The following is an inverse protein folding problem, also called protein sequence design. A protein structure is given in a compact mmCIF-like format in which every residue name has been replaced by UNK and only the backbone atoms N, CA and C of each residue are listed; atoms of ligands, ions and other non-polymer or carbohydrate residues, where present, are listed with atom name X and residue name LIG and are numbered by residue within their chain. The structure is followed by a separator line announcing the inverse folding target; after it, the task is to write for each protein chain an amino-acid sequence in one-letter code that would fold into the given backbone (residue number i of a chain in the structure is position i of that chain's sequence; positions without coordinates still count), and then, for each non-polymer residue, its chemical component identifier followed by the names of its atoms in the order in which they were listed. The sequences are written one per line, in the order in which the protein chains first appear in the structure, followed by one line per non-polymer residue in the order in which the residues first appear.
data_IF_721791933103
#
_entry.id   IF_721791933103
#
_cell.length_a   1.000
_cell.length_b   1.000
_cell.length_c   1.000
_cell.angle_alpha   90.00
_cell.angle_beta   90.00
_cell.angle_gamma   90.00
#
_symmetry.space_group_name_H-M   'P 1'
#
loop_
_entity.id
_entity.type
_entity.pdbx_description
1 polymer ?
#
# COMPACT_ATOMS: atom_id res chain seq x y z
N UNK A 1 23.72 1.33 -6.89
CA UNK A 1 23.16 2.61 -7.58
C UNK A 1 22.00 3.96 -6.89
N UNK A 2 21.47 3.58 -6.46
CA UNK A 2 20.24 4.56 -5.67
C UNK A 2 20.81 5.40 -4.21
N UNK A 3 21.79 4.70 -3.12
CA UNK A 3 22.97 5.38 -2.42
C UNK A 3 23.81 6.52 -3.38
N UNK A 4 24.11 6.06 -4.64
CA UNK A 4 25.45 6.41 -4.82
C UNK A 4 24.69 8.19 -5.71
N UNK A 5 23.50 8.05 -6.47
CA UNK A 5 22.90 9.33 -6.28
C UNK A 5 22.21 9.95 -5.17
N UNK A 6 21.47 9.26 -4.09
CA UNK A 6 21.44 10.16 -2.87
C UNK A 6 22.25 10.40 -2.24
N UNK A 7 23.52 10.23 -2.04
CA UNK A 7 24.99 10.24 -1.18
C UNK A 7 25.53 11.84 -1.75
N UNK A 8 24.26 12.67 -2.61
CA UNK A 8 24.71 14.13 -2.89
C UNK A 8 23.64 14.99 -2.34
N UNK A 9 22.74 14.46 -1.57
CA UNK A 9 21.25 15.04 -1.12
C UNK A 9 21.40 15.33 0.21
N UNK A 10 20.61 15.97 1.20
CA UNK A 10 20.81 16.09 1.94
C UNK A 10 19.32 16.32 2.44
N UNK A 11 18.90 14.44 3.18
CA UNK A 11 17.56 14.33 3.44
C UNK A 11 17.34 14.54 4.96
N UNK A 12 16.01 14.68 5.32
CA UNK A 12 15.23 15.32 6.40
C UNK A 12 15.64 13.66 7.43
N UNK A 13 15.94 12.27 6.88
CA UNK A 13 15.72 11.05 7.90
C UNK A 13 17.32 10.72 7.15
N UNK A 14 17.49 10.07 8.04
CA UNK A 14 18.52 8.84 7.75
C UNK A 14 17.83 7.84 7.13
N UNK A 15 19.05 7.58 6.18
CA UNK A 15 18.59 6.60 5.08
C UNK A 15 19.95 5.19 5.15
N UNK A 16 19.16 4.15 5.84
CA UNK A 16 19.92 3.22 5.88
C UNK A 16 20.26 2.14 4.79
N UNK A 17 20.92 1.86 4.28
CA UNK A 17 21.29 1.36 2.28
C UNK A 17 21.69 -0.26 3.22
N UNK A 18 21.10 -1.46 3.04
CA UNK A 18 21.63 -2.88 3.92
C UNK A 18 21.40 -3.92 2.75
N UNK A 19 22.63 -4.63 3.22
CA UNK A 19 21.97 -5.69 1.94
C UNK A 19 22.17 -6.99 2.83
N UNK A 20 20.87 -8.01 2.59
CA UNK A 20 21.38 -9.14 3.62
C UNK A 20 21.76 -10.57 3.38
N UNK A 21 22.29 -10.79 4.15
CA UNK A 21 22.98 -12.04 3.73
C UNK A 21 21.44 -13.07 4.21
N UNK A 22 21.63 -14.28 3.98
CA UNK A 22 20.89 -15.69 4.20
C UNK A 22 19.72 -15.66 3.95
N UNK A 23 18.88 -14.51 3.19
CA UNK A 23 17.09 -14.11 2.68
C UNK A 23 16.50 -15.65 2.65
N UNK A 24 17.70 -16.43 1.12
CA UNK A 24 17.34 -17.69 1.35
C UNK A 24 16.90 -19.12 1.91
N UNK A 25 17.64 -18.88 2.91
CA UNK A 25 17.25 -19.58 4.39
C UNK A 25 16.62 -19.00 5.16
N UNK A 26 15.65 -18.75 5.07
CA UNK A 26 14.40 -18.14 5.62
C UNK A 26 14.51 -16.60 6.56
N UNK A 27 15.16 -16.06 5.85
CA UNK A 27 15.18 -14.54 6.03
C UNK A 27 16.09 -14.14 7.39
N UNK A 28 16.79 -15.09 7.63
CA UNK A 28 17.91 -15.03 8.47
C UNK A 28 18.70 -13.69 8.62
N UNK A 29 19.03 -12.95 7.91
CA UNK A 29 19.71 -11.79 7.78
C UNK A 29 19.00 -10.34 8.49
N UNK A 30 18.00 -10.30 7.90
CA UNK A 30 17.25 -9.13 8.37
C UNK A 30 16.31 -9.53 9.33
N UNK A 31 15.83 -10.97 9.60
CA UNK A 31 15.22 -10.92 11.30
C UNK A 31 16.17 -10.54 12.14
N UNK A 32 17.43 -10.91 12.06
CA UNK A 32 19.21 -10.71 13.25
C UNK A 32 19.10 -9.19 13.17
N UNK A 33 18.58 -8.56 11.90
CA UNK A 33 18.83 -7.09 11.91
C UNK A 33 17.73 -6.12 12.90
N UNK A 34 17.00 -6.72 12.31
CA UNK A 34 15.31 -6.30 12.76
C UNK A 34 15.40 -6.57 14.56
N UNK A 35 16.02 -7.49 14.87
CA UNK A 35 16.19 -7.93 16.37
C UNK A 35 17.18 -6.75 17.04
N UNK A 36 18.25 -6.65 16.52
CA UNK A 36 19.34 -6.09 16.89
C UNK A 36 19.11 -4.53 16.87
N UNK A 37 18.29 -3.97 16.01
CA UNK A 37 17.74 -2.33 15.65
C UNK A 37 16.15 -2.17 16.06
N UNK A 38 15.86 -3.10 16.87
CA UNK A 38 14.62 -2.85 16.95
C UNK A 38 14.32 -1.12 18.42
N UNK A 39 15.53 -0.59 18.57
CA UNK A 39 15.50 0.88 19.28
C UNK A 39 15.80 1.77 18.25
N UNK A 40 16.14 1.80 16.98
CA UNK A 40 16.09 2.07 16.10
C UNK A 40 14.30 2.42 15.49
N UNK A 41 14.64 3.81 15.64
CA UNK A 41 13.59 4.56 14.92
C UNK A 41 12.96 4.49 13.65
N UNK A 42 12.94 3.25 12.94
CA UNK A 42 12.90 2.69 11.64
C UNK A 42 11.63 2.81 11.48
N UNK A 43 11.40 3.85 10.57
CA UNK A 43 9.49 4.37 10.13
C UNK A 43 9.05 3.67 9.23
N UNK A 44 10.35 3.24 8.06
CA UNK A 44 9.74 2.57 6.28
C UNK A 44 10.83 1.58 6.47
N UNK A 45 10.60 0.47 5.53
CA UNK A 45 11.57 -0.29 5.03
C UNK A 45 11.09 -0.50 3.20
N UNK A 46 12.22 -0.41 2.44
CA UNK A 46 11.47 -0.49 1.03
C UNK A 46 12.51 -1.85 0.74
N UNK A 47 12.30 -2.96 0.31
CA UNK A 47 12.97 -3.96 -0.35
C UNK A 47 13.05 -4.25 -1.73
N UNK A 48 14.14 -4.55 -2.47
CA UNK A 48 14.34 -4.60 -3.83
C UNK A 48 14.97 -6.06 -4.28
N UNK A 49 14.04 -6.78 -4.71
CA UNK A 49 14.47 -7.77 -4.88
C UNK A 49 14.13 -8.40 -6.23
N UNK A 50 14.85 -9.10 -7.15
CA UNK A 50 14.36 -9.62 -8.52
C UNK A 50 13.94 -8.72 -9.10
N UNK A 51 14.36 -7.39 -9.07
CA UNK A 51 14.23 -6.48 -9.91
C UNK A 51 14.61 -5.70 -11.84
N UNK A 52 14.98 -7.09 -12.34
CA UNK A 52 15.99 -6.77 -13.29
C UNK A 52 15.49 -7.83 -14.59
N UNK A 53 14.50 -9.00 -14.65
CA UNK A 53 13.87 -10.51 -15.06
C UNK A 53 12.57 -9.36 -15.94
N UNK A 54 12.39 -9.55 -17.30
CA UNK A 54 10.72 -10.03 -17.53
C UNK A 54 10.16 -8.28 -18.69
N UNK A 55 9.08 -8.54 -18.59
CA UNK A 55 8.27 -7.50 -19.69
C UNK A 55 8.61 -6.26 -19.18
N UNK A 56 7.83 -4.65 -20.24
CA UNK A 56 7.93 -3.52 -20.38
C UNK A 56 7.09 -3.43 -18.55
N UNK A 57 6.14 -4.04 -18.89
CA UNK A 57 4.39 -4.07 -17.73
C UNK A 57 5.05 -5.16 -16.80
N UNK A 58 6.49 -5.09 -15.94
CA UNK A 58 6.53 -6.32 -15.26
C UNK A 58 6.89 -5.82 -13.64
N UNK A 59 7.03 -4.26 -13.53
CA UNK A 59 7.04 -4.07 -12.59
C UNK A 59 5.68 -4.34 -11.26
N UNK A 60 6.01 -4.52 -10.08
CA UNK A 60 5.36 -4.71 -9.25
C UNK A 60 6.04 -3.99 -7.64
N UNK A 61 4.66 -3.73 -7.16
CA UNK A 61 5.07 -3.03 -5.65
C UNK A 61 4.25 -4.28 -5.10
N UNK A 62 4.31 -4.23 -3.82
CA UNK A 62 3.38 -4.58 -2.82
C UNK A 62 2.94 -6.32 -2.83
N UNK A 63 2.19 -6.69 -1.84
CA UNK A 63 1.86 -8.52 -2.15
C UNK A 63 0.91 -8.24 -1.39
N UNK A 64 -0.51 -8.65 -1.74
CA UNK A 64 -1.47 -8.45 -1.35
C UNK A 64 -2.24 -10.14 -0.77
N UNK A 65 -3.34 -9.82 0.25
CA UNK A 65 -4.02 -11.35 0.86
C UNK A 65 -2.82 -12.07 1.48
N UNK A 66 -1.89 -11.48 2.43
CA UNK A 66 -0.86 -12.54 3.03
C UNK A 66 -1.49 -12.30 4.35
N UNK A 67 -1.85 -12.41 4.93
CA UNK A 67 -2.12 -11.86 6.60
C UNK A 67 -0.73 -12.22 7.24
N UNK A 68 -0.25 -12.96 7.13
CA UNK A 68 1.23 -13.29 8.05
C UNK A 68 2.57 -12.78 7.31
N UNK A 69 2.38 -12.25 5.90
CA UNK A 69 3.39 -11.58 5.32
C UNK A 69 2.98 -10.57 4.18
N UNK A 70 2.08 -10.11 4.67
CA UNK A 70 1.31 -8.74 4.27
C UNK A 70 2.39 -7.40 4.07
N UNK A 71 2.62 -6.81 2.67
CA UNK A 71 3.22 -5.13 3.04
C UNK A 71 2.19 -4.44 3.33
N UNK A 72 2.84 -3.55 3.80
CA UNK A 72 2.08 -2.23 4.21
C UNK A 72 1.28 -1.54 3.20
N UNK A 73 -0.16 -1.15 2.99
CA UNK A 73 -1.26 -1.03 2.24
C UNK A 73 -1.29 0.29 1.73
N UNK A 74 -0.84 0.88 2.81
CA UNK A 74 -0.48 2.50 2.21
C UNK A 74 0.41 3.06 1.83
N UNK A 75 1.11 2.27 1.96
CA UNK A 75 3.17 2.33 1.61
C UNK A 75 3.10 1.65 -0.08
N UNK A 76 2.53 0.50 0.08
CA UNK A 76 2.22 -0.01 -1.55
C UNK A 76 1.28 0.91 -2.52
N UNK A 77 0.33 1.56 -1.81
CA UNK A 77 -0.43 2.59 -2.66
C UNK A 77 0.22 4.06 -2.69
N UNK A 78 0.72 4.04 -2.42
CA UNK A 78 1.51 5.45 -2.30
C UNK A 78 2.60 4.95 -3.52
N UNK A 79 3.59 3.98 -3.64
CA UNK A 79 4.98 3.69 -4.77
C UNK A 79 4.02 3.32 -5.38
N UNK A 80 3.21 2.38 -5.70
CA UNK A 80 2.25 2.52 -6.76
C UNK A 80 1.74 3.67 -7.33
N UNK A 81 1.18 4.74 -6.99
CA UNK A 81 0.83 6.33 -7.56
C UNK A 81 2.41 6.86 -7.90
N UNK A 82 3.51 7.08 -7.69
CA UNK A 82 4.32 7.51 -7.24
C UNK A 82 5.09 6.45 -9.20
N UNK A 83 4.86 5.35 -8.88
CA UNK A 83 5.53 4.60 -10.06
C UNK A 83 4.58 5.01 -11.45
N UNK A 84 3.20 5.10 -11.16
CA UNK A 84 2.32 5.43 -12.30
C UNK A 84 2.96 6.96 -12.56
N UNK A 85 2.34 7.93 -11.90
CA UNK A 85 3.15 9.49 -12.13
C UNK A 85 4.56 9.25 -13.04
N UNK A 86 5.28 8.33 -13.18
CA UNK A 86 6.42 8.10 -13.84
C UNK A 86 6.28 7.11 -15.14
N UNK A 87 5.29 6.82 -15.31
CA UNK A 87 4.85 6.62 -16.61
C UNK A 87 4.56 4.80 -16.34
N UNK A 88 5.08 4.20 -15.69
CA UNK A 88 5.16 2.47 -14.86
C UNK A 88 3.67 2.08 -14.74
N UNK A 89 3.89 1.19 -15.12
CA UNK A 89 2.71 -0.26 -15.21
C UNK A 89 2.54 -0.59 -14.06
N UNK A 90 2.09 -0.40 -12.83
CA UNK A 90 1.95 -1.17 -11.73
C UNK A 90 0.71 -2.09 -11.16
N UNK A 91 1.50 -2.86 -10.13
CA UNK A 91 -0.11 -3.38 -9.47
C UNK A 91 0.64 -4.21 -8.50
N UNK A 92 0.17 -4.47 -7.25
CA UNK A 92 0.86 -5.74 -6.25
C UNK A 92 0.00 -7.00 -6.77
N UNK A 93 0.51 -7.94 -6.98
CA UNK A 93 0.46 -9.68 -6.63
C UNK A 93 -0.32 -10.18 -5.53
N UNK A 94 -0.84 -11.41 -6.43
CA UNK A 94 -1.25 -12.17 -4.64
C UNK A 94 -0.07 -13.21 -3.84
N UNK A 95 -0.10 -13.04 -2.69
CA UNK A 95 1.01 -14.29 -2.54
C UNK A 95 0.84 -15.42 -3.11
N UNK A 96 -0.33 -15.80 -3.48
CA UNK A 96 -0.92 -17.08 -4.18
C UNK A 96 -0.39 -17.20 -5.52
N UNK A 97 -0.17 -15.91 -6.54
CA UNK A 97 0.86 -16.27 -7.93
C UNK A 97 2.37 -15.61 -7.82
N UNK A 98 3.26 -15.14 -6.72
CA UNK A 98 4.41 -15.37 -6.88
C UNK A 98 4.86 -16.24 -5.22
N UNK A 99 3.96 -16.81 -4.79
CA UNK A 99 4.69 -18.51 -3.91
C UNK A 99 5.55 -17.85 -3.64
N UNK A 100 6.00 -16.78 -2.75
CA UNK A 100 7.44 -16.40 -1.88
C UNK A 100 7.27 -14.99 -1.19
N UNK A 101 8.10 -14.58 -0.77
CA UNK A 101 8.08 -13.13 -0.04
C UNK A 101 9.33 -12.97 0.37
N UNK A 102 9.71 -11.50 1.19
CA UNK A 102 11.29 -11.01 0.89
C UNK A 102 11.19 -10.15 1.95
N UNK A 103 12.71 -9.90 2.45
CA UNK A 103 13.50 -9.33 3.87
C UNK A 103 11.95 -8.42 4.09
N UNK A 104 11.27 -7.95 3.51
CA UNK A 104 10.39 -6.64 4.26
C UNK A 104 9.42 -7.40 5.14
N UNK A 105 9.20 -8.47 5.08
CA UNK A 105 8.32 -9.60 6.27
C UNK A 105 8.74 -9.76 7.54
N UNK A 106 10.32 -9.07 7.73
CA UNK A 106 10.97 -9.13 9.12
C UNK A 106 10.51 -7.95 9.91
N UNK A 107 10.46 -6.49 8.77
CA UNK A 107 9.86 -5.61 9.01
C UNK A 107 8.35 -5.55 9.89
N UNK A 108 7.71 -6.05 8.66
CA UNK A 108 5.92 -5.92 9.09
C UNK A 108 5.96 -6.32 10.02
N UNK A 109 6.37 -7.77 10.54
CA UNK A 109 6.02 -9.09 11.46
C UNK A 109 6.45 -7.58 12.94
N UNK A 110 7.11 -6.82 12.98
CA UNK A 110 8.27 -6.33 13.97
C UNK A 110 7.02 -4.87 14.07
N UNK A 111 6.25 -4.57 13.20
CA UNK A 111 5.46 -3.27 13.02
C UNK A 111 5.65 -2.54 12.23
N UNK A 112 6.63 -2.61 11.78
CA UNK A 112 7.19 -1.66 10.92
C UNK A 112 7.16 -1.30 9.25
N UNK A 113 6.29 -0.43 8.92
CA UNK A 113 5.85 -0.43 7.43
C UNK A 113 6.78 -1.06 6.50
N UNK A 114 6.71 -1.71 5.40
CA UNK A 114 7.52 -2.31 4.29
C UNK A 114 6.62 -2.57 3.33
N UNK A 115 7.42 -2.35 2.11
CA UNK A 115 7.10 -2.84 0.90
C UNK A 115 7.93 -3.33 -0.14
N UNK A 116 7.75 -4.07 -0.75
CA UNK A 116 8.38 -4.98 -1.99
C UNK A 116 8.37 -4.67 -3.42
N UNK A 117 9.67 -4.12 -3.89
CA UNK A 117 9.55 -3.81 -5.41
C UNK A 117 10.08 -4.89 -6.20
N UNK A 118 9.72 -5.53 -6.91
CA UNK A 118 9.75 -6.43 -7.80
C UNK A 118 9.89 -6.48 -9.48
N UNK A 119 10.04 -7.44 -10.02
CA UNK A 119 9.77 -7.43 -11.28
C UNK A 119 9.07 -9.27 -11.92
N UNK A 120 8.25 -9.16 -12.25
CA UNK A 120 7.72 -10.38 -12.72
C UNK A 120 8.04 -10.43 -14.64
N UNK A 121 7.94 -11.80 -14.36
CA UNK A 121 8.17 -12.44 -15.63
C UNK A 121 7.00 -13.23 -16.38
N UNK A 122 5.68 -13.02 -16.31
CA UNK A 122 4.98 -13.96 -16.55
C UNK A 122 4.83 -15.11 -18.01
N UNK A 123 6.13 -15.19 -18.65
CA UNK A 123 6.06 -15.56 -19.99
C UNK A 123 6.78 -17.05 -19.93
N UNK A 124 7.07 -17.25 -18.63
CA UNK A 124 8.05 -18.44 -18.39
C UNK A 124 6.85 -19.72 -17.15
N UNK A 125 5.09 -19.43 -17.12
CA UNK A 125 4.76 -20.12 -16.17
C UNK A 125 5.22 -19.84 -14.49
N UNK A 126 6.24 -19.15 -14.30
CA UNK A 126 6.70 -18.73 -12.90
C UNK A 126 6.00 -17.36 -13.08
N UNK A 127 5.53 -16.94 -12.40
CA UNK A 127 5.67 -15.34 -12.81
C UNK A 127 6.99 -14.42 -11.98
N UNK A 128 7.80 -14.88 -11.53
CA UNK A 128 8.83 -14.69 -11.05
C UNK A 128 10.47 -15.23 -11.40
N UNK A 129 10.16 -16.08 -12.63
CA UNK A 129 11.32 -16.12 -13.55
C UNK A 129 12.35 -15.40 -13.91
N UNK A 130 13.49 -15.79 -13.98
CA UNK A 130 14.31 -16.80 -13.82
C UNK A 130 14.78 -17.45 -12.25
N UNK A 131 14.27 -16.67 -11.27
CA UNK A 131 15.02 -17.02 -10.10
C UNK A 131 14.81 -18.24 -9.61
N UNK A 132 15.83 -19.11 -8.66
CA UNK A 132 16.03 -20.35 -8.40
C UNK A 132 16.23 -21.63 -9.45
N UNK A 133 16.95 -20.61 -10.74
CA UNK A 133 16.81 -21.84 -11.89
C UNK A 133 18.61 -21.26 -12.37
N UNK A 134 19.37 -22.06 -13.22
CA UNK A 134 20.50 -21.85 -14.12
C UNK A 134 20.25 -20.66 -14.94
N UNK A 135 18.77 -20.43 -15.24
CA UNK A 135 18.88 -19.27 -15.92
C UNK A 135 18.96 -18.27 -14.98
N UNK A 136 18.71 -17.96 -13.70
CA UNK A 136 19.13 -16.75 -13.27
C UNK A 136 20.78 -16.38 -13.08
N UNK A 137 21.05 -15.56 -14.26
CA UNK A 137 22.16 -15.20 -14.80
C UNK A 137 22.37 -13.65 -14.97
N UNK A 138 23.52 -13.21 -15.93
CA UNK A 138 23.82 -12.00 -16.15
C UNK A 138 22.78 -11.73 -17.32
N UNK A 139 22.81 -12.67 -18.44
CA UNK A 139 21.61 -13.07 -19.71
C UNK A 139 20.11 -12.25 -20.05
N UNK A 140 19.86 -13.05 -18.10
CA UNK A 140 18.36 -12.43 -17.76
C UNK A 140 18.13 -11.37 -17.65
N UNK A 141 19.19 -10.43 -17.45
CA UNK A 141 19.22 -9.14 -16.90
C UNK A 141 19.45 -7.45 -17.48
N UNK A 142 17.79 -7.20 -17.46
CA UNK A 142 17.65 -6.26 -18.36
C UNK A 142 17.83 -5.21 -17.63
N UNK A 143 18.72 -4.57 -18.66
CA UNK A 143 19.30 -3.10 -18.28
C UNK A 143 18.44 -2.34 -17.93
N UNK A 144 17.35 -1.74 -18.51
CA UNK A 144 15.99 -1.11 -19.11
C UNK A 144 15.35 -1.17 -17.48
N UNK A 145 15.24 -2.36 -17.38
CA UNK A 145 14.67 -2.56 -15.68
C UNK A 145 15.52 -2.10 -14.61
N UNK A 146 16.23 -2.57 -14.62
CA UNK A 146 17.25 -2.00 -13.81
C UNK A 146 17.48 -0.30 -13.63
N UNK A 147 17.40 0.41 -14.87
CA UNK A 147 17.90 1.54 -15.20
C UNK A 147 16.41 2.77 -14.63
N UNK A 148 15.05 1.74 -14.51
CA UNK A 148 13.72 1.84 -14.25
C UNK A 148 13.70 2.17 -12.83
N UNK A 149 14.23 0.86 -12.21
CA UNK A 149 13.84 1.47 -10.67
C UNK A 149 14.91 1.80 -10.21
N UNK A 150 15.94 1.93 -10.20
CA UNK A 150 17.19 3.13 -10.09
C UNK A 150 16.40 4.16 -9.89
N UNK A 151 16.00 4.96 -11.27
CA UNK A 151 15.26 5.91 -11.29
C UNK A 151 13.82 6.05 -10.11
N UNK A 152 13.19 5.06 -10.31
CA UNK A 152 12.01 5.41 -9.37
C UNK A 152 12.20 4.84 -8.03
N UNK A 153 13.06 4.65 -7.85
CA UNK A 153 14.07 4.08 -6.38
C UNK A 153 14.48 4.95 -5.32
N UNK A 154 15.20 5.54 -6.55
CA UNK A 154 15.51 7.14 -5.78
C UNK A 154 14.57 7.80 -5.55
N UNK A 155 13.35 8.37 -6.45
CA UNK A 155 12.60 9.14 -6.21
C UNK A 155 11.67 8.66 -5.36
N UNK A 156 11.53 7.68 -5.11
CA UNK A 156 10.59 6.72 -3.89
C UNK A 156 11.23 7.07 -2.27
N UNK A 157 12.23 6.97 -2.65
CA UNK A 157 13.44 6.93 -0.97
C UNK A 157 14.11 8.64 -0.96
N UNK A 158 13.89 9.66 -1.96
CA UNK A 158 13.65 10.55 -1.44
C UNK A 158 12.33 11.49 -1.64
N UNK A 159 11.36 11.32 -1.70
CA UNK A 159 9.87 11.54 -1.02
C UNK A 159 9.67 10.92 0.17
N UNK A 160 9.85 9.39 0.13
CA UNK A 160 9.58 9.47 1.36
C UNK A 160 10.55 10.02 2.99
N UNK A 161 11.49 10.10 2.42
CA UNK A 161 12.59 10.88 3.60
C UNK A 161 12.34 12.49 3.53
N UNK A 162 11.35 13.10 2.65
CA UNK A 162 10.91 14.45 2.93
C UNK A 162 9.26 14.71 3.57
N UNK A 163 8.86 13.62 3.40
CA UNK A 163 7.47 14.02 3.48
C UNK A 163 7.31 13.40 4.95
N UNK A 164 5.64 13.88 5.46
CA UNK A 164 5.09 13.54 6.71
C UNK A 164 4.43 11.60 6.91
N UNK A 165 4.99 10.89 6.99
CA UNK A 165 4.66 9.90 6.66
C UNK A 165 3.51 9.89 7.25
N UNK A 166 3.10 10.17 8.70
CA UNK A 166 1.80 10.39 9.28
C UNK A 166 0.85 10.94 8.51
N UNK A 167 1.24 11.60 7.59
CA UNK A 167 -0.12 12.21 6.90
C UNK A 167 -0.32 11.37 5.62
N UNK A 168 0.72 11.04 4.91
CA UNK A 168 0.69 9.87 3.90
C UNK A 168 -0.47 8.71 4.58
N UNK A 169 -0.13 8.25 5.74
CA UNK A 169 -0.68 6.85 5.77
C UNK A 169 -2.16 7.50 6.42
N UNK A 170 -2.63 8.44 6.95
CA UNK A 170 -4.14 8.91 7.25
C UNK A 170 -4.48 9.12 5.67
N UNK A 171 -3.65 10.11 4.53
CA UNK A 171 -4.17 9.82 3.00
C UNK A 171 -4.49 9.12 2.83
N UNK A 172 -3.59 7.64 2.28
CA UNK A 172 -4.18 6.70 1.86
C UNK A 172 -4.59 5.29 2.30
N UNK A 173 -4.76 5.26 3.74
CA UNK A 173 -5.48 4.59 4.76
C UNK A 173 -6.88 4.89 5.43
N UNK A 174 -6.63 5.98 6.04
CA UNK A 174 -7.43 6.37 7.09
C UNK A 174 -8.98 7.24 6.49
N UNK A 175 -8.85 8.23 5.33
CA UNK A 175 -9.85 9.24 4.71
C UNK A 175 -10.28 8.27 3.63
N UNK A 176 -10.09 6.88 2.59
CA UNK A 176 -10.73 6.19 2.46
C UNK A 176 -11.58 5.98 2.61
N UNK A 177 -10.98 4.92 4.46
CA UNK A 177 -11.94 4.21 5.15
C UNK A 177 -13.75 5.34 6.00
N UNK A 178 -12.68 6.13 6.17
CA UNK A 178 -13.83 7.70 6.67
C UNK A 178 -14.89 8.12 5.68
N UNK A 179 -14.15 7.77 4.81
CA UNK A 179 -15.48 8.73 3.29
C UNK A 179 -15.92 7.24 2.83
N UNK A 180 -15.45 5.92 3.06
CA UNK A 180 -16.29 4.60 2.72
C UNK A 180 -17.94 4.61 4.16
N UNK A 181 -16.93 4.80 5.20
CA UNK A 181 -17.96 4.87 6.57
C UNK A 181 -19.39 6.01 6.68
N UNK A 182 -18.43 7.03 6.26
CA UNK A 182 -19.90 8.49 5.74
C UNK A 182 -20.84 8.20 4.68
N UNK A 183 -20.04 7.39 3.45
CA UNK A 183 -21.11 7.08 2.83
C UNK A 183 -22.03 6.19 3.08
N UNK A 184 -21.52 5.18 3.45
CA UNK A 184 -22.33 3.88 4.24
C UNK A 184 -23.63 4.30 5.01
N UNK A 185 -23.36 5.29 6.30
CA UNK A 185 -24.15 5.93 7.09
C UNK A 185 -24.76 7.04 6.63
N UNK A 186 -24.30 7.97 5.55
CA UNK A 186 -25.56 8.58 4.80
C UNK A 186 -26.24 8.06 4.18
N UNK A 187 -26.06 7.14 3.30
CA UNK A 187 -27.04 6.15 2.38
C UNK A 187 -28.19 5.66 3.42
N UNK A 188 -27.63 4.79 4.38
CA UNK A 188 -28.45 3.96 5.34
C UNK A 188 -29.26 4.80 6.07
N UNK A 189 -29.06 6.14 6.32
CA UNK A 189 -29.98 7.06 7.07
C UNK A 189 -31.10 7.65 5.73
N UNK A 190 -30.77 7.50 4.62
CA UNK A 190 -31.47 7.39 3.20
C UNK A 190 -32.64 6.73 2.98
N UNK A 191 -32.26 5.55 3.65
CA UNK A 191 -33.07 4.34 3.13
C UNK A 191 -33.84 3.72 4.70
N UNK A 192 -32.87 4.27 5.59
CA UNK A 192 -34.11 3.81 6.90
C UNK A 192 -35.16 4.97 6.87
N UNK A 193 -34.59 6.44 6.53
CA UNK A 193 -35.67 7.23 6.52
C UNK A 193 -37.11 7.25 5.59
N UNK A 194 -36.60 6.13 4.38
CA UNK A 194 -37.29 6.37 2.99
C UNK A 194 -38.26 5.33 3.87
N UNK A 195 -37.83 4.07 4.09
CA UNK A 195 -38.64 2.67 4.51
C UNK A 195 -39.44 2.91 6.40
N UNK A 196 -39.24 4.28 7.04
CA UNK A 196 -39.94 4.47 8.63
C UNK A 196 -40.51 5.64 7.60
N UNK A 197 -40.45 6.17 7.21
CA UNK A 197 -41.24 7.38 6.45
C UNK A 197 -42.72 6.63 5.52
N UNK A 198 -42.61 5.72 5.47
CA UNK A 198 -43.43 4.57 4.12
C UNK A 198 -44.30 3.94 5.21
N UNK A 199 -43.50 3.51 6.53
CA UNK A 199 -44.34 2.73 7.61
C UNK A 199 -45.16 3.98 8.25
N UNK A 200 -44.98 4.98 8.66
CA UNK A 200 -45.52 5.84 8.95
C UNK A 200 -46.69 6.21 8.24
N UNK A 201 -46.82 6.59 6.76
CA UNK A 201 -47.51 6.98 6.24
C UNK A 201 -48.47 5.42 5.90
N UNK A 202 -48.27 4.56 6.08
CA UNK A 202 -48.78 3.62 5.07
C UNK A 202 -50.10 2.34 6.78
N UNK A 203 -49.08 2.49 7.66
CA UNK A 203 -49.43 2.27 8.82
C UNK A 203 -50.24 2.75 10.08
N UNK A 204 -49.41 3.92 10.10
CA UNK A 204 -50.10 5.13 11.15
C UNK A 204 -50.89 5.91 10.38
N UNK A 205 -51.31 6.51 9.12
CA UNK A 205 -51.70 7.19 8.67
C UNK A 205 -51.04 8.54 8.63
N UNK A 206 -49.81 8.97 8.62
CA UNK A 206 -49.18 10.21 8.62
C UNK A 206 -49.27 11.03 7.42
N UNK A 207 -49.73 12.07 7.11
CA UNK A 207 -49.36 12.97 5.92
C UNK A 207 -48.43 12.91 5.79
N UNK A 208 -48.06 13.29 3.85
CA UNK A 208 -46.93 13.53 3.60
C UNK A 208 -46.07 14.30 3.94
N UNK A 209 -46.88 15.46 4.37
CA UNK A 209 -45.69 16.61 4.77
C UNK A 209 -45.30 16.28 5.78
N UNK A 210 -45.49 15.70 6.87
CA UNK A 210 -45.57 15.29 8.51
C UNK A 210 -44.32 14.15 8.05
N UNK A 211 -44.57 13.57 7.20
CA UNK A 211 -43.34 12.13 7.38
C UNK A 211 -41.99 12.92 6.29
N UNK A 212 -42.59 14.24 5.24
CA UNK A 212 -41.08 14.57 4.71
C UNK A 212 -40.75 15.06 5.87
N UNK A 213 -41.21 16.16 6.39
CA UNK A 213 -40.47 17.06 7.51
C UNK A 213 -39.39 16.15 8.50
N UNK A 214 -40.27 15.13 9.19
CA UNK A 214 -39.79 14.23 9.84
C UNK A 214 -38.12 13.96 9.87
N UNK A 215 -38.65 12.97 8.53
CA UNK A 215 -37.22 12.01 8.20
C UNK A 215 -36.50 12.81 7.59
N UNK A 216 -36.71 14.20 6.67
CA UNK A 216 -35.44 15.14 6.37
C UNK A 216 -34.72 15.49 7.58
N UNK A 217 -35.54 15.97 8.52
CA UNK A 217 -34.21 16.27 9.94
C UNK A 217 -33.81 15.68 9.82
N UNK A 218 -33.96 13.90 10.53
CA UNK A 218 -33.37 12.72 11.30
C UNK A 218 -32.51 12.42 10.25
N UNK A 219 -32.58 12.56 8.65
CA UNK A 219 -31.69 11.84 7.73
C UNK A 219 -30.42 13.50 7.80
N UNK A 220 -30.75 14.51 7.79
CA UNK A 220 -30.09 16.12 7.97
C UNK A 220 -29.04 15.64 9.01
N UNK A 221 -29.67 15.37 10.50
CA UNK A 221 -29.03 15.32 11.56
C UNK A 221 -28.09 14.16 11.52
N UNK A 222 -28.32 13.39 10.96
CA UNK A 222 -27.59 12.13 11.19
C UNK A 222 -26.36 12.07 10.26
N UNK A 223 -26.57 13.07 8.79
CA UNK A 223 -25.54 13.38 7.90
C UNK A 223 -24.58 14.21 8.61
N UNK A 224 -25.22 15.21 9.20
CA UNK A 224 -24.60 16.04 9.68
C UNK A 224 -23.29 16.10 10.68
N UNK A 225 -23.87 15.07 11.63
CA UNK A 225 -23.26 13.98 12.75
C UNK A 225 -22.11 13.46 12.24
N UNK A 226 -22.40 12.69 10.96
CA UNK A 226 -21.30 11.88 10.25
C UNK A 226 -20.12 12.90 9.65
N UNK A 227 -20.83 13.77 9.01
CA UNK A 227 -20.02 14.93 8.56
C UNK A 227 -19.07 15.59 9.36
N UNK A 228 -19.62 16.10 10.91
CA UNK A 228 -18.69 16.62 12.03
C UNK A 228 -17.80 15.60 12.19
N UNK A 229 -17.91 13.88 12.51
CA UNK A 229 -17.24 12.91 12.97
C UNK A 229 -15.83 12.87 11.69
N UNK A 230 -16.59 13.49 10.17
CA UNK A 230 -15.14 13.18 9.33
C UNK A 230 -14.27 14.28 9.13
N UNK A 231 -14.22 15.26 9.72
CA UNK A 231 -13.19 16.68 10.25
C UNK A 231 -12.78 16.79 11.63
N UNK A 232 -12.82 15.68 12.50
CA UNK A 232 -12.42 15.54 14.05
C UNK A 232 -11.25 14.48 14.00
#
# INVERSE_FOLDING_TARGET
EIARVLSTEKLPRTILFTTFESEELDLLGSEAFVREYAENNIVVTIVFDSIAPGPENGLRIGLRDSHEVATTEWLDNYAQELAENLGFYVKSEHLSAVEGYSDYASFTRAGIPGTWIYWVNPQHGNILWPIHTPADNLDAVDKVRLGQVASFGTQLVQQLAGEDLGALRRAYEELPLILAAFTVVSAGAVVLSIAGGSFMRYRRGWSWSRVARVFSFVTAAVVAAAYIWLLA
#
